data_IF_610363801115
#
_entry.id   IF_610363801115
#
_cell.length_a   1.000
_cell.length_b   1.000
_cell.length_c   1.000
_cell.angle_alpha   90.00
_cell.angle_beta   90.00
_cell.angle_gamma   90.00
#
_symmetry.space_group_name_H-M   'P 1'
#
loop_
_entity.id
_entity.type
_entity.pdbx_description
1 polymer ?
#
# COMPACT_ATOMS: atom_id res chain seq x y z
N UNK A 1 4.55 4.22 -7.26
CA UNK A 1 5.41 3.47 -8.28
C UNK A 1 6.62 2.81 -7.26
N UNK A 2 7.64 3.57 -6.78
CA UNK A 2 8.30 3.15 -5.65
C UNK A 2 7.62 1.82 -4.39
N UNK A 3 6.92 1.93 -4.10
CA UNK A 3 5.96 0.46 -3.71
C UNK A 3 5.92 -0.80 -4.32
N UNK A 4 6.16 -0.55 -5.24
CA UNK A 4 6.16 -1.75 -6.18
C UNK A 4 7.61 -2.24 -6.38
N UNK A 5 7.95 -1.44 -6.63
CA UNK A 5 9.84 -1.60 -6.94
C UNK A 5 10.15 -2.46 -5.54
N UNK A 6 9.33 -2.07 -4.21
CA UNK A 6 10.02 -2.38 -2.89
C UNK A 6 9.63 -3.62 -2.81
N UNK A 7 7.59 -3.78 -3.06
CA UNK A 7 7.16 -5.41 -2.98
C UNK A 7 8.41 -6.42 -4.05
N UNK A 8 8.84 -5.70 -5.21
CA UNK A 8 9.71 -6.90 -6.02
C UNK A 8 11.12 -7.37 -5.26
N UNK A 9 11.36 -6.37 -4.47
CA UNK A 9 12.81 -5.97 -4.29
C UNK A 9 12.24 -7.22 -2.66
N UNK A 10 11.89 -7.31 -1.93
CA UNK A 10 10.78 -7.97 -1.02
C UNK A 10 10.53 -9.62 -1.43
N UNK A 11 10.24 -9.82 -2.48
CA UNK A 11 9.60 -10.97 -3.05
C UNK A 11 8.24 -11.70 -3.62
N UNK A 12 7.92 -9.92 -3.27
CA UNK A 12 6.38 -10.04 -3.36
C UNK A 12 5.97 -9.88 -4.80
N UNK A 13 5.09 -10.89 -5.29
CA UNK A 13 4.98 -11.31 -6.60
C UNK A 13 3.82 -9.63 -7.37
N UNK A 14 4.43 -9.02 -8.30
CA UNK A 14 3.75 -7.85 -9.03
C UNK A 14 2.95 -8.42 -10.14
N UNK A 15 1.75 -8.20 -10.51
CA UNK A 15 0.23 -8.74 -10.91
C UNK A 15 0.09 -7.29 -11.67
N UNK A 16 -0.70 -7.54 -12.88
CA UNK A 16 -1.66 -6.50 -13.67
C UNK A 16 -2.71 -6.55 -12.62
N UNK A 17 -3.62 -4.94 -12.39
CA UNK A 17 -4.70 -5.20 -11.54
C UNK A 17 -5.57 -5.70 -13.25
N UNK A 18 -6.88 -6.20 -12.32
CA UNK A 18 -7.98 -6.56 -13.19
C UNK A 18 -8.95 -5.71 -13.95
N UNK A 19 -8.58 -5.07 -12.82
CA UNK A 19 -9.48 -3.45 -13.21
C UNK A 19 -8.66 -2.19 -13.12
N UNK A 20 -8.14 -1.83 -13.79
CA UNK A 20 -7.09 -0.23 -14.25
C UNK A 20 -7.79 0.80 -12.93
N UNK A 21 -7.26 1.10 -11.92
CA UNK A 21 -7.14 2.68 -11.19
C UNK A 21 -6.77 3.43 -11.43
N UNK A 22 -7.55 4.12 -12.57
CA UNK A 22 -7.32 5.53 -12.86
C UNK A 22 -7.60 6.53 -12.30
N UNK A 23 -7.40 7.25 -10.77
CA UNK A 23 -8.62 8.33 -10.50
C UNK A 23 -9.76 7.97 -9.90
N UNK A 24 -9.51 6.40 -9.20
CA UNK A 24 -10.73 5.85 -8.06
C UNK A 24 -9.95 5.79 -7.08
N UNK A 25 -11.63 6.31 -6.12
CA UNK A 25 -11.12 6.50 -5.10
C UNK A 25 -11.38 5.24 -4.11
N UNK A 26 -10.79 4.80 -3.40
CA UNK A 26 -11.46 3.21 -2.94
C UNK A 26 -11.04 3.58 -1.19
N UNK A 27 -11.88 2.79 -0.18
CA UNK A 27 -11.64 2.16 1.06
C UNK A 27 -10.53 0.92 0.88
N UNK A 28 -10.01 1.33 2.09
CA UNK A 28 -8.43 0.31 2.29
C UNK A 28 -8.71 0.18 4.08
N UNK A 29 -8.25 -1.13 4.32
CA UNK A 29 -7.93 -1.42 5.50
C UNK A 29 -6.19 -1.44 5.67
N UNK A 30 -5.77 -0.36 6.40
CA UNK A 30 -4.89 0.40 6.54
C UNK A 30 -4.28 -0.02 8.17
N UNK A 31 -3.66 -1.45 8.92
CA UNK A 31 -3.20 -1.74 10.14
C UNK A 31 -4.52 -1.31 11.21
N UNK A 32 -5.93 -1.75 10.98
CA UNK A 32 -7.03 -1.79 11.48
C UNK A 32 -7.89 -0.42 11.27
N UNK A 33 -7.24 0.69 10.38
CA UNK A 33 -7.88 1.47 9.94
C UNK A 33 -8.65 2.01 9.03
N UNK A 34 -10.04 2.60 8.69
CA UNK A 34 -10.52 2.38 7.19
C UNK A 34 -10.65 3.50 6.91
N UNK A 35 -9.50 3.66 5.69
CA UNK A 35 -9.39 4.51 4.66
C UNK A 35 -9.49 5.10 3.64
N UNK A 36 -9.96 6.13 3.13
CA UNK A 36 -10.74 6.27 1.77
C UNK A 36 -9.52 7.14 0.78
N UNK A 37 -8.89 6.47 -0.05
CA UNK A 37 -7.41 6.68 -0.44
C UNK A 37 -7.46 6.78 -2.08
N UNK A 38 -6.75 7.86 -2.76
CA UNK A 38 -6.92 7.42 -4.39
C UNK A 38 -5.63 6.83 -4.83
N UNK A 39 -5.68 6.13 -6.07
CA UNK A 39 -5.41 5.08 -6.77
C UNK A 39 -4.73 5.70 -8.24
N UNK A 40 -4.11 5.48 -8.53
CA UNK A 40 -3.13 5.86 -9.99
C UNK A 40 -2.24 4.72 -10.47
N UNK A 41 -2.46 3.71 -10.59
CA UNK A 41 -1.66 2.31 -11.19
C UNK A 41 -2.30 1.26 -11.69
N UNK A 42 -1.91 0.94 -12.65
CA UNK A 42 -1.85 -0.42 -13.26
C UNK A 42 -1.41 -1.61 -12.99
N UNK A 43 -0.27 -2.00 -12.05
CA UNK A 43 0.59 -2.88 -11.22
C UNK A 43 -0.02 -2.96 -9.99
N UNK A 44 0.53 -4.19 -8.84
CA UNK A 44 -0.28 -4.16 -8.05
C UNK A 44 0.90 -5.26 -7.31
N UNK A 45 1.34 -4.87 -5.97
CA UNK A 45 1.74 -6.08 -5.15
C UNK A 45 0.70 -7.10 -4.74
N UNK A 46 0.97 -8.55 -4.96
CA UNK A 46 -0.15 -9.81 -4.26
C UNK A 46 0.30 -10.63 -3.48
N UNK A 47 0.07 -10.20 -1.55
CA UNK A 47 0.46 -11.36 -0.78
C UNK A 47 -0.31 -12.45 -1.06
N UNK A 48 0.71 -13.63 -1.46
CA UNK A 48 0.52 -14.77 -1.87
C UNK A 48 1.74 -16.15 -1.45
N UNK A 49 2.97 -15.74 -0.88
CA UNK A 49 4.02 -16.33 -0.71
C UNK A 49 4.32 -15.46 0.98
N UNK A 50 4.97 -16.74 1.83
CA UNK A 50 5.64 -16.05 2.95
C UNK A 50 6.40 -14.69 2.61
N UNK A 51 6.42 -13.58 3.88
CA UNK A 51 7.10 -12.74 3.37
C UNK A 51 8.11 -12.57 4.62
N UNK A 52 9.27 -12.16 3.95
CA UNK A 52 10.22 -11.98 5.01
C UNK A 52 9.95 -11.60 6.13
N UNK A 53 11.31 -11.68 6.93
CA UNK A 53 11.11 -11.78 8.76
C UNK A 53 10.86 -10.27 9.19
N UNK A 54 10.14 -9.80 9.71
CA UNK A 54 10.10 -8.29 10.21
C UNK A 54 9.44 -7.58 9.28
N UNK A 55 8.84 -7.94 8.47
CA UNK A 55 7.85 -7.64 7.03
C UNK A 55 6.97 -7.97 7.25
N UNK A 56 5.53 -6.63 6.88
CA UNK A 56 3.93 -6.84 7.04
C UNK A 56 3.77 -6.43 5.71
N UNK A 57 2.39 -6.92 5.30
CA UNK A 57 1.53 -5.99 4.50
C UNK A 57 0.31 -5.66 4.77
N UNK A 58 -0.62 -4.42 4.58
CA UNK A 58 -1.90 -4.23 4.71
C UNK A 58 -2.04 -4.44 2.98
N UNK A 59 -3.17 -5.73 3.12
CA UNK A 59 -3.69 -6.47 1.92
C UNK A 59 -5.01 -6.26 2.09
N UNK A 60 -5.75 -6.44 0.55
CA UNK A 60 -7.09 -6.34 0.11
C UNK A 60 -7.53 -8.05 0.66
N UNK A 61 -8.50 -8.42 1.24
CA UNK A 61 -8.40 -9.84 1.63
C UNK A 61 -9.01 -10.20 1.17
N UNK A 62 -10.03 -9.93 -0.35
CA UNK A 62 -10.28 -11.02 -1.47
C UNK A 62 -9.49 -10.92 -2.63
N UNK A 63 -8.53 -10.07 -2.77
CA UNK A 63 -7.77 -9.73 -4.22
C UNK A 63 -6.43 -9.77 -3.56
N UNK A 64 -5.86 -9.92 -2.41
CA UNK A 64 -4.36 -10.26 -1.92
C UNK A 64 -3.80 -8.75 -2.56
N UNK A 65 -4.20 -7.96 -3.06
CA UNK A 65 -3.56 -6.36 -3.15
C UNK A 65 -3.04 -6.01 -2.06
N UNK A 66 -1.94 -5.52 -2.01
CA UNK A 66 -0.97 -4.86 -1.32
C UNK A 66 -1.18 -3.55 -1.21
N UNK A 67 -1.71 -2.92 -0.38
CA UNK A 67 -1.72 -1.46 -0.58
C UNK A 67 -0.80 -0.80 0.61
N UNK A 68 -0.07 -1.20 1.55
CA UNK A 68 1.04 -0.59 2.48
C UNK A 68 1.98 -2.11 2.40
N UNK A 69 3.22 -1.93 2.75
CA UNK A 69 4.30 -2.80 3.22
C UNK A 69 4.72 -2.52 4.14
N UNK A 70 5.28 -2.70 5.35
CA UNK A 70 6.02 -2.04 6.26
C UNK A 70 7.43 -3.03 6.90
N UNK A 71 8.08 -2.61 7.19
CA UNK A 71 9.68 -3.44 7.71
C UNK A 71 10.47 -2.65 8.83
N UNK A 72 11.50 -2.80 9.17
CA UNK A 72 12.48 -2.10 10.06
C UNK A 72 12.76 -0.63 9.71
N UNK A 73 12.96 0.01 8.33
CA UNK A 73 13.29 0.87 7.90
C UNK A 73 12.93 1.57 6.77
N UNK A 74 11.93 1.12 6.52
CA UNK A 74 10.81 1.57 5.03
C UNK A 74 9.06 1.16 5.36
N UNK A 75 8.61 2.67 4.97
CA UNK A 75 7.02 1.87 4.67
C UNK A 75 7.14 2.10 2.95
N UNK A 76 6.20 1.48 2.61
CA UNK A 76 5.74 1.64 1.49
C UNK A 76 4.23 1.73 1.38
N UNK A 77 3.38 2.89 0.07
CA UNK A 77 1.84 2.67 0.35
C UNK A 77 1.83 2.88 -1.44
N UNK A 78 0.82 1.54 -1.83
CA UNK A 78 0.80 1.69 -3.20
C UNK A 78 -0.34 3.36 -3.71
N UNK A 79 -1.10 3.66 -2.74
CA UNK A 79 -2.26 4.76 -3.03
C UNK A 79 -1.31 6.34 -2.77
N UNK A 80 -2.22 7.03 -3.63
CA UNK A 80 -1.69 8.43 -3.45
C UNK A 80 -2.06 9.16 -2.60
N UNK A 81 -1.17 9.39 -1.15
CA UNK A 81 -1.99 10.17 -0.05
C UNK A 81 -2.10 11.69 -0.10
N UNK A 82 -1.19 12.39 -1.17
CA UNK A 82 -0.89 13.51 -1.88
C UNK A 82 -2.14 13.76 -2.66
N UNK A 83 -3.00 12.62 -3.01
CA UNK A 83 -4.14 12.89 -4.08
C UNK A 83 -5.44 13.36 -3.48
N UNK A 84 -5.84 14.51 -4.27
CA UNK A 84 -7.61 15.65 -4.30
C UNK A 84 -8.51 14.16 -3.61
N UNK A 85 -8.52 13.02 -4.09
CA UNK A 85 -9.16 11.78 -3.66
C UNK A 85 -8.95 10.52 -2.67
N UNK A 86 -7.83 11.53 -1.68
CA UNK A 86 -7.52 10.80 -0.66
C UNK A 86 -7.54 11.56 0.50
N UNK A 87 -8.84 11.19 1.60
CA UNK A 87 -8.85 11.99 2.39
C UNK A 87 -8.24 11.24 3.98
N UNK A 88 -7.75 12.94 4.25
CA UNK A 88 -6.73 12.88 5.66
C UNK A 88 -5.17 12.31 4.98
N UNK A 89 -5.17 12.51 3.97
CA UNK A 89 -3.68 12.51 3.10
C UNK A 89 -2.64 12.88 4.10
N UNK A 90 -2.52 14.37 4.94
CA UNK A 90 -1.53 14.81 5.76
C UNK A 90 -1.19 13.50 6.85
N UNK A 91 -2.41 13.58 7.64
CA UNK A 91 -2.26 12.69 9.08
C UNK A 91 -2.14 11.16 8.48
N UNK A 92 -2.30 10.87 7.16
CA UNK A 92 -1.72 9.55 6.98
C UNK A 92 -0.27 9.55 6.76
N UNK A 93 0.25 10.48 6.07
CA UNK A 93 1.40 10.38 6.14
C UNK A 93 2.25 10.88 6.95
N UNK A 94 2.13 11.97 7.94
CA UNK A 94 2.33 11.75 9.09
C UNK A 94 2.40 10.73 10.11
N UNK A 95 1.03 9.85 10.51
CA UNK A 95 1.38 8.82 10.87
C UNK A 95 2.17 7.82 10.34
N UNK A 96 2.73 7.60 9.32
CA UNK A 96 3.56 6.74 8.72
C UNK A 96 4.54 6.72 9.05
N UNK A 97 4.67 7.97 8.44
CA UNK A 97 6.60 8.56 8.71
C UNK A 97 6.75 8.44 10.53
N UNK A 98 6.00 9.11 11.05
CA UNK A 98 5.99 8.95 12.61
C UNK A 98 5.87 7.14 13.39
N UNK A 99 5.11 6.27 12.74
CA UNK A 99 5.48 5.02 13.25
C UNK A 99 6.65 3.84 12.50
N UNK A 100 7.50 4.93 11.78
CA UNK A 100 8.47 4.61 11.62
C UNK A 100 10.08 5.10 11.72
N UNK A 101 9.61 6.13 12.35
CA UNK A 101 11.25 7.40 13.00
C UNK A 101 10.97 6.40 14.65
N UNK A 102 9.69 5.70 15.00
CA UNK A 102 9.36 5.44 16.68
C UNK A 102 10.44 4.15 16.58
#
# INVERSE_FOLDING_TARGET
LGHQVLCGRLGIELGYKDIVFQGTQSRVDLAGRQEVVGFYNTFVGRSGAPLPERVSVAADPLTGDVHMVSGPHYRGIQFHAESILTEHGFDLIHDIVHELLA
#
